data_IF_029986279811
#
_entry.id   IF_029986279811
#
_cell.length_a   1.000
_cell.length_b   1.000
_cell.length_c   1.000
_cell.angle_alpha   90.00
_cell.angle_beta   90.00
_cell.angle_gamma   90.00
#
_symmetry.space_group_name_H-M   'P 1'
#
loop_
_entity.id
_entity.type
_entity.pdbx_description
1 polymer ?
#
# COMPACT_ATOMS: atom_id res chain seq x y z
N UNK A 1 4.13 44.24 75.55
CA UNK A 1 4.80 44.05 74.46
C UNK A 1 4.17 43.20 73.16
N UNK A 2 3.26 43.50 72.30
CA UNK A 2 3.79 43.43 71.17
C UNK A 2 2.85 44.69 70.76
N UNK A 3 3.53 45.25 69.39
CA UNK A 3 2.74 46.37 68.81
C UNK A 3 1.69 46.10 67.17
N UNK A 4 0.40 47.13 67.28
CA UNK A 4 -0.84 46.75 66.84
C UNK A 4 0.04 46.75 65.00
N UNK A 5 -0.64 46.37 64.23
CA UNK A 5 -0.79 46.79 62.89
C UNK A 5 -2.46 46.88 62.36
N UNK A 6 -2.90 47.88 61.66
CA UNK A 6 -4.30 47.67 60.87
C UNK A 6 -4.39 47.19 59.84
N UNK A 7 -5.88 47.21 58.94
CA UNK A 7 -6.49 47.64 57.62
C UNK A 7 -7.24 48.81 57.91
N UNK A 8 -7.17 50.16 56.64
CA UNK A 8 -8.29 50.74 57.00
C UNK A 8 -8.44 51.08 55.32
N UNK A 9 -9.59 51.17 54.74
CA UNK A 9 -10.08 51.77 53.76
C UNK A 9 -9.88 51.71 52.41
N UNK A 10 -10.60 51.75 51.55
CA UNK A 10 -12.09 52.45 51.46
C UNK A 10 -12.68 52.05 49.69
N UNK A 11 -13.97 52.16 49.41
CA UNK A 11 -14.43 53.00 48.86
C UNK A 11 -14.80 53.59 47.46
N UNK A 12 -15.71 52.70 46.61
CA UNK A 12 -15.66 53.54 45.41
C UNK A 12 -15.53 53.63 44.10
N UNK A 13 -15.99 52.72 42.96
CA UNK A 13 -17.06 53.69 42.33
C UNK A 13 -17.59 52.17 41.29
N UNK A 14 -19.04 53.12 40.61
CA UNK A 14 -19.72 52.30 39.91
C UNK A 14 -19.28 53.75 38.75
N UNK A 15 -19.49 52.99 37.53
CA UNK A 15 -20.55 52.62 36.79
C UNK A 15 -20.29 51.87 35.50
N UNK A 16 -21.58 51.81 34.71
CA UNK A 16 -21.55 51.38 33.34
C UNK A 16 -21.64 50.10 32.35
N UNK A 17 -23.00 49.93 32.32
CA UNK A 17 -23.73 49.08 31.20
C UNK A 17 -23.24 49.82 30.02
N UNK A 18 -22.73 48.25 29.47
CA UNK A 18 -22.41 48.97 28.45
C UNK A 18 -23.22 47.49 26.89
N UNK A 19 -23.97 47.69 26.54
CA UNK A 19 -24.63 46.64 25.49
C UNK A 19 -23.38 46.38 24.53
N UNK A 20 -22.94 45.06 24.38
CA UNK A 20 -22.15 44.93 23.14
C UNK A 20 -23.35 43.18 22.59
N UNK A 21 -23.90 43.87 21.22
CA UNK A 21 -24.28 42.58 20.41
C UNK A 21 -22.72 41.98 19.89
N UNK A 22 -22.63 41.07 20.31
CA UNK A 22 -21.86 40.26 19.83
C UNK A 22 -22.43 39.11 18.75
N UNK A 23 -22.15 39.72 17.40
CA UNK A 23 -22.71 38.58 16.41
C UNK A 23 -21.79 37.07 16.36
N UNK A 24 -22.13 36.39 16.86
CA UNK A 24 -21.30 35.26 16.69
C UNK A 24 -22.30 34.31 15.63
N UNK A 25 -20.83 34.92 14.57
CA UNK A 25 -20.57 34.07 13.37
C UNK A 25 -20.35 32.86 13.49
N UNK A 26 -21.20 31.78 13.71
CA UNK A 26 -20.77 30.42 13.34
C UNK A 26 -19.79 30.40 12.47
N UNK A 27 -18.23 30.72 12.21
CA UNK A 27 -17.84 29.72 11.09
C UNK A 27 -17.44 28.36 11.02
N UNK A 28 -18.23 27.38 10.64
CA UNK A 28 -18.48 25.96 11.04
C UNK A 28 -17.47 26.04 10.09
N UNK A 29 -15.89 25.79 10.54
CA UNK A 29 -14.73 25.28 9.51
C UNK A 29 -15.54 23.78 9.43
N UNK A 30 -15.82 23.61 7.94
CA UNK A 30 -16.16 22.21 7.51
C UNK A 30 -14.41 21.64 7.84
N UNK A 31 -14.23 20.53 8.86
CA UNK A 31 -12.60 19.98 8.61
C UNK A 31 -13.02 19.21 7.50
N UNK A 32 -12.13 19.72 6.55
CA UNK A 32 -12.08 18.52 5.44
C UNK A 32 -11.53 17.53 5.81
N UNK A 33 -12.10 16.30 5.68
CA UNK A 33 -11.46 15.11 6.32
C UNK A 33 -9.81 14.92 5.36
N UNK A 34 -9.20 14.57 5.95
CA UNK A 34 -7.68 14.76 5.71
C UNK A 34 -7.51 13.21 5.43
N UNK A 35 -7.76 13.54 3.81
CA UNK A 35 -7.36 12.48 2.79
C UNK A 35 -6.09 12.21 2.91
N UNK A 36 -5.53 11.25 4.23
CA UNK A 36 -4.34 10.84 3.88
C UNK A 36 -4.83 9.68 2.69
N UNK A 37 -3.67 9.70 1.72
CA UNK A 37 -3.72 8.92 0.87
C UNK A 37 -2.18 8.65 0.39
N UNK A 38 -1.74 7.66 -0.50
CA UNK A 38 -0.63 7.67 -1.09
C UNK A 38 0.07 8.95 -1.88
N UNK A 39 0.79 9.55 -1.27
CA UNK A 39 1.55 10.43 -1.86
C UNK A 39 1.77 10.46 -3.32
N UNK A 40 1.27 11.74 -4.35
CA UNK A 40 1.89 11.49 -5.44
C UNK A 40 3.42 11.51 -5.66
N UNK A 41 3.21 10.20 -7.04
CA UNK A 41 4.61 9.69 -7.17
C UNK A 41 5.43 10.65 -7.86
N UNK A 42 6.72 10.93 -7.08
CA UNK A 42 7.81 11.45 -7.33
C UNK A 42 8.57 11.79 -8.39
N UNK A 43 8.83 12.88 -8.88
CA UNK A 43 9.17 12.94 -10.27
C UNK A 43 10.33 12.02 -10.68
N UNK A 44 10.85 11.12 -12.08
CA UNK A 44 11.01 10.17 -12.02
C UNK A 44 10.86 8.86 -11.32
N UNK A 45 9.49 8.48 -10.69
CA UNK A 45 9.59 7.38 -9.99
C UNK A 45 8.14 7.02 -11.13
N UNK A 46 7.79 5.89 -10.91
CA UNK A 46 6.83 5.27 -11.27
C UNK A 46 6.01 3.98 -10.18
N UNK A 47 4.70 4.60 -9.66
CA UNK A 47 4.08 3.89 -8.95
C UNK A 47 3.95 2.39 -9.15
N UNK A 48 4.42 1.37 -8.80
CA UNK A 48 4.33 -0.10 -9.02
C UNK A 48 2.96 -0.79 -8.48
N UNK A 49 2.51 -0.51 -7.15
CA UNK A 49 1.54 -0.93 -6.14
C UNK A 49 1.91 -0.06 -5.28
N UNK A 50 0.07 0.31 -4.15
CA UNK A 50 -0.39 0.50 -2.94
C UNK A 50 -1.70 0.13 -2.53
N UNK A 51 -1.46 0.21 -1.42
CA UNK A 51 -3.08 0.40 -0.54
C UNK A 51 -2.91 1.57 0.46
N UNK A 52 -4.25 2.60 0.42
CA UNK A 52 -4.23 3.35 1.32
C UNK A 52 -5.09 3.33 2.23
N UNK A 53 -5.61 2.34 2.32
CA UNK A 53 -6.39 1.35 3.50
C UNK A 53 -7.69 2.39 3.39
N UNK A 54 -8.44 3.14 2.81
CA UNK A 54 -9.76 3.37 2.11
C UNK A 54 -10.63 2.26 2.84
N UNK A 55 -11.56 2.72 3.67
CA UNK A 55 -12.55 1.60 3.36
C UNK A 55 -13.49 1.96 5.07
N UNK A 56 -14.49 1.59 4.81
CA UNK A 56 -15.54 1.47 6.06
C UNK A 56 -14.94 1.74 7.71
N UNK A 57 -15.07 2.02 8.76
CA UNK A 57 -14.48 1.33 9.88
C UNK A 57 -14.99 0.24 10.45
N UNK A 58 -14.13 -0.99 10.67
CA UNK A 58 -14.22 -1.95 11.13
C UNK A 58 -14.32 -2.90 9.96
N UNK A 59 -13.94 -2.61 8.90
CA UNK A 59 -14.22 -3.37 7.37
C UNK A 59 -12.48 -4.19 7.72
N UNK A 60 -12.05 -5.13 7.48
CA UNK A 60 -10.96 -5.36 6.67
C UNK A 60 -10.03 -5.06 5.76
N UNK A 61 -8.82 -5.36 5.50
CA UNK A 61 -8.25 -4.69 4.34
C UNK A 61 -8.26 -5.45 3.29
N UNK A 62 -7.94 -4.89 2.17
CA UNK A 62 -8.63 -5.71 0.84
C UNK A 62 -8.34 -6.76 0.74
N UNK A 63 -8.65 -8.29 0.17
CA UNK A 63 -8.61 -9.37 0.26
C UNK A 63 -7.83 -10.05 -1.37
N UNK A 64 -7.80 -8.58 -2.08
CA UNK A 64 -7.21 -8.67 -3.17
C UNK A 64 -5.91 -8.23 -2.93
N UNK A 65 -5.33 -7.77 -1.78
CA UNK A 65 -3.72 -7.05 -1.95
C UNK A 65 -3.49 -8.05 -0.84
N UNK A 66 -4.18 -8.17 0.39
CA UNK A 66 -3.36 -8.74 1.65
C UNK A 66 -4.20 -10.62 2.11
N UNK A 67 -3.31 -10.78 2.86
CA UNK A 67 -3.26 -12.43 2.90
C UNK A 67 -2.98 -11.81 4.62
N UNK A 68 -4.09 -12.46 5.49
CA UNK A 68 -4.36 -12.37 7.01
C UNK A 68 -3.17 -13.93 7.68
N UNK A 69 -2.49 -13.69 7.90
CA UNK A 69 -1.60 -14.78 8.96
C UNK A 69 -2.70 -15.23 10.02
N UNK A 70 -2.63 -16.16 10.74
CA UNK A 70 -3.34 -16.39 11.74
C UNK A 70 -2.68 -17.92 12.51
N UNK A 71 -2.93 -17.48 13.76
CA UNK A 71 -2.25 -18.57 14.70
C UNK A 71 -0.99 -18.26 15.33
N UNK A 72 0.17 -20.01 15.55
CA UNK A 72 1.34 -18.71 16.02
C UNK A 72 2.37 -19.93 15.18
N UNK A 73 1.99 -19.54 13.66
CA UNK A 73 3.29 -20.21 12.87
C UNK A 73 2.51 -19.60 11.11
N UNK A 74 3.20 -20.03 10.42
CA UNK A 74 2.80 -20.75 9.29
C UNK A 74 2.41 -22.13 9.02
N UNK A 75 1.27 -22.28 8.10
CA UNK A 75 1.16 -23.59 7.88
C UNK A 75 2.47 -24.57 8.29
N UNK A 76 3.14 -25.05 9.00
CA UNK A 76 4.23 -26.26 8.45
C UNK A 76 5.22 -25.20 9.01
N UNK A 77 5.68 -23.94 9.40
CA UNK A 77 6.50 -22.95 9.55
C UNK A 77 6.93 -23.58 10.51
N UNK A 78 8.05 -22.38 11.24
CA UNK A 78 8.62 -22.90 12.38
C UNK A 78 7.81 -22.17 13.55
N UNK A 79 7.17 -22.44 14.74
CA UNK A 79 6.59 -22.29 16.05
C UNK A 79 7.00 -21.10 16.47
N UNK A 80 5.94 -20.30 17.18
CA UNK A 80 5.91 -19.46 17.19
C UNK A 80 6.45 -17.46 16.58
N UNK A 81 5.98 -17.92 15.14
CA UNK A 81 6.70 -17.49 14.28
C UNK A 81 8.53 -17.19 14.18
N UNK A 82 8.67 -18.04 14.77
CA UNK A 82 10.33 -18.38 14.80
C UNK A 82 11.08 -17.27 15.59
N UNK A 83 10.29 -16.41 16.23
CA UNK A 83 10.53 -15.80 16.89
C UNK A 83 10.90 -15.29 18.90
N UNK A 84 10.14 -16.96 19.11
CA UNK A 84 9.30 -16.98 20.35
C UNK A 84 8.54 -16.27 20.82
N UNK A 85 7.78 -15.42 20.06
CA UNK A 85 6.35 -14.07 20.06
C UNK A 85 5.29 -15.09 20.79
N UNK A 86 4.49 -14.66 21.40
CA UNK A 86 3.66 -15.21 22.48
C UNK A 86 1.90 -15.11 21.43
N UNK A 87 1.89 -13.86 21.44
CA UNK A 87 0.89 -13.62 20.61
C UNK A 87 -0.23 -15.02 19.57
N UNK A 88 -1.20 -14.52 19.36
CA UNK A 88 -2.37 -15.16 17.95
C UNK A 88 -2.55 -14.66 17.38
N UNK A 89 -1.96 -14.71 16.28
CA UNK A 89 -2.35 -13.54 15.55
C UNK A 89 -4.20 -14.22 14.57
N UNK A 90 -5.11 -13.12 14.44
CA UNK A 90 -6.16 -13.24 14.29
C UNK A 90 -6.14 -12.76 12.76
N UNK A 91 -7.88 -12.91 12.44
CA UNK A 91 -8.29 -12.26 11.71
C UNK A 91 -9.63 -11.44 11.69
N UNK A 92 -9.98 -11.33 13.15
CA UNK A 92 -10.80 -11.05 14.03
C UNK A 92 -10.37 -8.92 13.46
N UNK A 93 -11.81 -8.46 13.24
CA UNK A 93 -11.76 -7.22 13.03
C UNK A 93 -11.18 -6.01 14.48
N UNK A 94 -11.13 -7.13 15.60
CA UNK A 94 -10.36 -6.31 16.93
C UNK A 94 -8.92 -6.21 16.92
N UNK A 95 -8.60 -7.08 15.63
CA UNK A 95 -6.93 -7.12 15.62
C UNK A 95 -6.81 -6.41 14.60
N UNK A 96 -7.54 -6.45 13.42
CA UNK A 96 -7.16 -5.86 11.96
C UNK A 96 -8.42 -4.93 11.50
N UNK A 97 -8.13 -4.02 11.39
CA UNK A 97 -9.40 -3.16 10.52
C UNK A 97 -9.09 -2.19 9.91
N UNK A 98 -9.81 -1.53 8.69
CA UNK A 98 -9.87 -0.02 8.41
C UNK A 98 -10.09 0.76 9.68
N UNK A 99 -10.04 2.15 10.01
CA UNK A 99 -10.52 2.66 11.09
C UNK A 99 -11.59 3.87 10.37
N UNK A 100 -11.85 3.94 8.85
CA UNK A 100 -12.83 4.72 8.36
C UNK A 100 -12.47 6.39 7.61
N UNK A 101 -10.92 6.36 8.48
CA UNK A 101 -10.37 7.79 7.96
C UNK A 101 -8.75 7.49 7.05
N UNK A 102 -9.11 6.26 6.20
CA UNK A 102 -7.72 6.12 5.03
C UNK A 102 -6.70 5.61 5.95
N UNK A 103 -6.88 4.72 7.39
CA UNK A 103 -5.91 4.07 7.90
C UNK A 103 -6.05 2.33 8.19
N UNK A 104 -5.35 1.51 8.38
CA UNK A 104 -5.72 0.13 8.98
C UNK A 104 -4.90 0.31 10.31
N UNK A 105 -5.54 -0.14 10.97
CA UNK A 105 -5.15 -0.65 12.45
C UNK A 105 -4.99 -2.13 12.97
N UNK A 106 -3.66 -2.03 13.00
CA UNK A 106 -3.30 -3.36 14.20
C UNK A 106 -3.27 -3.09 15.06
N UNK A 107 -3.87 -4.40 15.95
CA UNK A 107 -4.20 -4.04 17.79
C UNK A 107 -3.65 -5.14 18.47
N UNK A 108 -3.06 -5.39 19.12
CA UNK A 108 -2.48 -6.02 19.90
C UNK A 108 -3.75 -5.95 21.50
N UNK A 109 -4.63 -7.25 21.51
CA UNK A 109 -5.39 -7.52 22.47
C UNK A 109 -5.05 -8.34 23.43
N UNK A 110 -5.04 -8.03 24.77
CA UNK A 110 -5.33 -9.15 26.13
C UNK A 110 -6.34 -9.71 26.33
N UNK A 111 -6.75 -11.04 26.34
CA UNK A 111 -8.22 -11.36 26.12
C UNK A 111 -8.08 -11.51 27.63
N UNK A 112 -9.41 -11.79 27.86
CA UNK A 112 -10.02 -11.88 29.76
C UNK A 112 -9.25 -13.03 30.33
N UNK A 113 -8.74 -14.30 29.11
CA UNK A 113 -7.95 -15.60 29.74
C UNK A 113 -6.62 -15.57 29.91
N UNK A 114 -6.03 -13.79 29.44
CA UNK A 114 -4.53 -13.53 29.29
C UNK A 114 -4.20 -13.75 27.76
N UNK A 115 -4.42 -14.68 27.07
CA UNK A 115 -3.94 -14.93 26.19
C UNK A 115 -3.99 -13.29 25.34
N UNK A 116 -3.02 -13.04 24.19
CA UNK A 116 -2.71 -11.99 23.27
C UNK A 116 -2.68 -12.48 22.00
N UNK A 117 -3.62 -11.56 21.31
CA UNK A 117 -3.94 -11.63 20.46
C UNK A 117 -3.44 -10.48 19.82
N UNK A 118 -3.27 -10.46 18.33
CA UNK A 118 -2.82 -9.57 17.19
C UNK A 118 -3.22 -10.07 16.00
N UNK A 119 -2.63 -8.82 15.25
CA UNK A 119 -2.73 -9.53 13.55
C UNK A 119 -1.68 -9.12 12.76
N UNK A 120 -1.29 -10.11 11.32
CA UNK A 120 -0.30 -10.20 10.39
C UNK A 120 -0.53 -10.22 9.09
N UNK A 121 -0.63 -9.59 8.57
CA UNK A 121 -0.81 -9.57 6.84
C UNK A 121 0.52 -9.37 6.30
N UNK A 122 0.15 -9.65 4.67
CA UNK A 122 0.78 -10.14 3.90
C UNK A 122 0.74 -9.85 2.78
N UNK A 123 1.31 -9.20 1.71
CA UNK A 123 1.02 -9.08 0.32
C UNK A 123 0.52 -10.01 -0.51
N UNK A 124 -0.19 -10.30 -1.46
CA UNK A 124 -0.27 -11.51 -1.97
C UNK A 124 0.53 -11.15 -3.20
N UNK A 125 0.71 -10.12 -3.53
CA UNK A 125 2.17 -9.98 -4.53
C UNK A 125 3.68 -10.31 -3.67
N UNK A 126 4.09 -10.77 -4.64
CA UNK A 126 5.68 -11.85 -4.16
C UNK A 126 6.36 -11.09 -5.22
N UNK A 127 6.41 -9.93 -5.87
CA UNK A 127 7.32 -9.95 -7.20
C UNK A 127 7.98 -8.63 -7.32
N UNK A 128 8.33 -7.97 -6.30
CA UNK A 128 8.53 -6.66 -5.66
C UNK A 128 10.35 -6.81 -5.93
N UNK A 129 10.57 -6.07 -7.15
CA UNK A 129 11.77 -6.31 -7.05
C UNK A 129 11.94 -4.81 -8.16
N UNK A 130 13.88 -4.49 -8.42
CA UNK A 130 14.01 -3.25 -9.01
C UNK A 130 14.33 -4.11 -10.28
N UNK A 131 13.89 -3.34 -11.45
CA UNK A 131 14.32 -3.57 -12.98
C UNK A 131 15.80 -3.30 -12.85
N UNK A 132 16.65 -3.94 -13.91
CA UNK A 132 18.08 -4.00 -13.88
C UNK A 132 18.53 -2.54 -13.92
N UNK A 133 19.18 -1.35 -13.32
CA UNK A 133 19.62 -0.54 -13.64
C UNK A 133 18.91 0.83 -12.76
N UNK A 134 17.73 -0.24 -12.14
CA UNK A 134 16.59 0.97 -11.43
C UNK A 134 16.80 0.86 -9.59
N UNK A 135 15.89 1.56 -8.87
CA UNK A 135 15.89 1.75 -7.60
C UNK A 135 14.44 1.18 -7.38
N UNK A 136 14.30 0.15 -6.48
CA UNK A 136 12.70 -0.32 -5.62
C UNK A 136 13.17 0.48 -4.70
N UNK A 137 11.63 1.43 -4.57
CA UNK A 137 11.28 1.43 -3.42
C UNK A 137 10.37 1.32 -2.60
N UNK A 138 10.15 0.90 -1.36
CA UNK A 138 8.79 0.77 -0.66
C UNK A 138 9.58 1.48 0.35
N UNK A 139 7.95 1.97 0.73
CA UNK A 139 7.41 2.60 1.98
C UNK A 139 6.39 2.88 2.75
N UNK A 140 6.35 3.32 3.80
CA UNK A 140 5.00 3.24 4.33
C UNK A 140 4.94 4.50 5.56
N UNK A 141 3.85 4.76 5.45
CA UNK A 141 3.38 6.05 6.56
C UNK A 141 2.83 5.44 7.61
N UNK A 142 3.67 5.42 8.32
CA UNK A 142 2.90 4.50 10.13
C UNK A 142 3.39 5.37 11.41
N UNK A 143 2.41 5.21 12.05
CA UNK A 143 2.05 5.61 13.58
C UNK A 143 2.43 4.41 14.22
N UNK A 144 3.35 3.88 15.26
CA UNK A 144 3.54 2.95 15.44
C UNK A 144 2.83 2.98 17.55
N UNK A 145 2.32 2.18 17.85
CA UNK A 145 1.21 1.66 19.03
C UNK A 145 1.81 2.78 19.92
N UNK A 146 0.92 3.63 20.27
CA UNK A 146 1.45 4.86 20.94
C UNK A 146 0.87 4.48 22.80
N UNK A 147 2.37 3.65 23.06
CA UNK A 147 2.34 3.46 24.30
C UNK A 147 4.16 3.31 24.55
N UNK A 148 4.20 3.39 25.68
CA UNK A 148 5.87 3.82 26.26
C UNK A 148 6.06 3.20 27.72
N UNK A 149 6.91 3.00 28.04
CA UNK A 149 7.94 2.78 29.05
C UNK A 149 7.49 1.43 29.83
N UNK A 150 7.19 0.97 30.69
CA UNK A 150 6.63 -0.87 31.48
C UNK A 150 5.09 -1.04 30.60
N UNK A 151 4.27 -0.01 30.54
CA UNK A 151 3.10 -0.38 29.84
C UNK A 151 3.45 -0.91 28.40
N UNK A 152 4.71 -0.77 27.69
CA UNK A 152 4.89 -0.79 26.13
C UNK A 152 5.87 -2.36 26.30
N UNK A 153 6.12 -2.64 27.27
CA UNK A 153 7.18 -3.79 27.49
C UNK A 153 6.46 -5.03 26.27
N UNK A 154 7.01 -5.09 25.71
CA UNK A 154 6.38 -6.48 24.76
C UNK A 154 5.94 -6.29 23.21
N UNK A 155 5.39 -5.14 23.04
CA UNK A 155 5.26 -4.29 21.64
C UNK A 155 5.89 -4.63 20.81
N UNK A 156 6.24 -5.00 20.04
CA UNK A 156 6.79 -5.21 18.59
C UNK A 156 6.32 -5.03 17.05
N UNK A 157 5.67 -3.78 16.96
CA UNK A 157 5.51 -3.33 15.24
C UNK A 157 6.87 -3.58 14.79
N UNK A 158 6.43 -4.26 13.34
CA UNK A 158 7.01 -4.48 12.12
C UNK A 158 6.52 -4.12 10.82
N UNK A 159 7.05 -3.44 9.73
CA UNK A 159 6.82 -3.22 8.43
C UNK A 159 8.13 -3.76 7.75
N UNK A 160 8.15 -4.72 7.19
CA UNK A 160 9.50 -5.42 6.47
C UNK A 160 9.18 -6.57 5.52
N UNK A 161 10.06 -6.64 4.44
CA UNK A 161 10.18 -7.44 3.50
C UNK A 161 10.72 -8.85 3.40
N UNK A 162 9.99 -10.01 2.46
CA UNK A 162 10.76 -11.16 3.01
C UNK A 162 11.04 -11.74 1.67
N UNK A 163 11.94 -12.47 1.11
CA UNK A 163 11.92 -13.15 0.04
C UNK A 163 10.84 -13.80 -0.41
N UNK A 164 10.24 -13.88 -1.46
CA UNK A 164 8.85 -15.10 -2.45
C UNK A 164 9.63 -16.46 -2.29
N UNK A 165 10.38 -16.78 -2.31
CA UNK A 165 10.97 -18.70 -2.49
C UNK A 165 10.37 -18.84 -1.05
N UNK A 166 10.50 -17.67 0.10
CA UNK A 166 9.90 -18.25 1.62
C UNK A 166 8.12 -19.08 1.81
N UNK A 167 7.65 -18.28 1.00
CA UNK A 167 6.36 -18.89 1.14
C UNK A 167 5.54 -20.23 0.32
N UNK A 168 5.19 -20.93 1.51
CA UNK A 168 5.06 -22.36 0.60
C UNK A 168 6.40 -23.00 0.87
N UNK A 169 7.65 -22.27 1.85
CA UNK A 169 8.92 -23.15 2.01
C UNK A 169 8.61 -22.71 3.90
N UNK A 170 8.86 -21.79 4.23
CA UNK A 170 9.36 -21.74 6.10
C UNK A 170 10.16 -22.32 6.32
N UNK A 171 11.02 -22.54 5.31
CA UNK A 171 12.15 -23.06 6.21
C UNK A 171 13.64 -22.79 5.39
N UNK A 172 13.44 -21.75 4.56
CA UNK A 172 14.83 -20.99 4.05
C UNK A 172 15.25 -19.88 4.59
N UNK A 173 14.70 -19.22 5.34
CA UNK A 173 15.13 -17.96 6.16
C UNK A 173 16.69 -18.29 6.14
N UNK A 174 17.63 -17.49 6.71
CA UNK A 174 17.57 -16.44 5.95
C UNK A 174 17.91 -16.53 4.51
N UNK A 175 18.32 -17.42 3.99
CA UNK A 175 18.91 -16.99 3.00
C UNK A 175 18.53 -16.76 1.67
N UNK A 176 17.06 -16.60 1.98
CA UNK A 176 16.51 -16.07 1.02
C UNK A 176 16.27 -14.38 0.82
N UNK A 177 16.83 -13.79 2.15
CA UNK A 177 16.77 -12.48 2.57
C UNK A 177 15.53 -12.02 2.94
N UNK A 178 15.86 -10.85 4.31
CA UNK A 178 14.47 -10.30 4.84
C UNK A 178 15.34 -8.91 4.69
N UNK A 179 14.31 -7.85 4.77
CA UNK A 179 14.65 -6.64 4.88
C UNK A 179 13.21 -5.58 5.64
N UNK A 180 13.97 -5.68 6.98
CA UNK A 180 13.10 -4.75 7.79
C UNK A 180 13.27 -3.52 7.71
N UNK A 181 12.31 -2.48 6.72
CA UNK A 181 12.13 -1.82 6.74
C UNK A 181 11.68 -0.81 7.82
N UNK A 182 10.91 -0.98 9.08
CA UNK A 182 10.72 -0.72 10.56
C UNK A 182 10.83 -1.52 11.45
N UNK A 183 11.42 -1.80 12.32
CA UNK A 183 11.10 -2.60 13.26
C UNK A 183 11.45 -1.43 14.56
N UNK A 184 10.59 -1.80 15.54
CA UNK A 184 10.18 -0.88 17.14
C UNK A 184 9.74 -2.26 17.86
N UNK A 185 10.47 -1.98 19.20
CA UNK A 185 10.20 -2.68 20.46
C UNK A 185 10.18 -1.94 21.57
N UNK A 186 9.05 -2.20 22.85
CA UNK A 186 9.04 -1.83 23.91
C UNK A 186 8.66 -0.10 23.53
N UNK A 187 8.03 0.35 22.94
CA UNK A 187 7.57 1.19 22.95
C UNK A 187 8.67 2.89 22.69
N UNK A 188 10.07 2.23 22.21
CA UNK A 188 11.62 3.13 22.32
C UNK A 188 10.58 4.19 21.12
N UNK A 189 11.61 5.43 21.38
CA UNK A 189 11.57 6.44 20.35
C UNK A 189 12.90 5.87 19.56
N UNK A 190 12.66 4.72 18.59
CA UNK A 190 13.59 4.43 17.93
C UNK A 190 13.14 3.70 16.83
N UNK A 191 13.94 3.47 15.38
CA UNK A 191 13.21 2.63 14.32
C UNK A 191 14.95 1.82 14.26
N UNK A 192 14.54 0.50 13.99
CA UNK A 192 15.57 -0.32 13.15
C UNK A 192 15.48 -0.53 11.89
N UNK A 193 16.10 -0.51 11.26
CA UNK A 193 16.04 -1.12 9.54
C UNK A 193 17.69 -2.07 9.83
N UNK A 194 17.31 -3.57 9.09
CA UNK A 194 18.00 -4.47 9.47
C UNK A 194 17.83 -5.67 8.17
N UNK A 195 18.77 -5.94 7.80
CA UNK A 195 18.97 -7.30 6.57
C UNK A 195 19.34 -8.12 7.19
N UNK A 196 18.68 -9.49 7.22
CA UNK A 196 19.01 -10.70 7.46
C UNK A 196 19.15 -11.36 6.04
N UNK A 197 20.20 -12.03 5.80
CA UNK A 197 20.65 -13.12 4.93
C UNK A 197 21.87 -14.07 5.51
N UNK A 198 21.88 -15.07 4.19
CA UNK A 198 23.27 -15.62 4.67
C UNK A 198 23.06 -17.19 5.64
N UNK A 199 23.44 -17.30 6.45
CA UNK A 199 23.14 -18.69 7.50
C UNK A 199 22.70 -17.92 8.81
N UNK A 200 21.67 -18.84 9.91
CA UNK A 200 21.51 -18.52 11.10
C UNK A 200 22.18 -19.79 12.17
N UNK A 201 22.75 -19.83 12.86
CA UNK A 201 23.52 -18.32 13.05
C UNK A 201 24.95 -18.22 12.83
N UNK A 202 24.96 -16.84 12.81
CA UNK A 202 26.43 -15.77 12.72
C UNK A 202 25.97 -15.63 11.04
N UNK A 203 26.76 -16.10 10.36
CA UNK A 203 27.17 -15.96 8.46
C UNK A 203 27.49 -14.74 8.43
N UNK A 204 27.39 -14.03 7.00
CA UNK A 204 27.79 -13.17 6.60
C UNK A 204 27.01 -11.78 7.43
N UNK A 205 26.05 -11.95 7.74
CA UNK A 205 24.87 -11.13 9.07
C UNK A 205 24.62 -11.04 9.91
N UNK A 206 25.42 -12.24 10.06
CA UNK A 206 25.08 -11.75 12.01
C UNK A 206 23.86 -12.27 12.38
N UNK A 207 23.57 -13.07 12.23
CA UNK A 207 22.33 -13.82 12.36
C UNK A 207 22.34 -14.50 14.35
N UNK A 208 21.43 -14.06 14.90
CA UNK A 208 19.67 -13.46 14.46
C UNK A 208 20.19 -12.09 14.05
N UNK A 209 20.63 -11.32 14.72
CA UNK A 209 21.07 -9.57 14.49
C UNK A 209 20.70 -9.14 13.54
N UNK A 210 21.34 -9.89 12.57
CA UNK A 210 21.31 -8.94 11.18
C UNK A 210 22.86 -7.87 11.01
N UNK A 211 22.07 -7.11 9.75
CA UNK A 211 23.06 -6.24 9.42
C UNK A 211 22.42 -5.33 9.50
N UNK A 212 22.53 -4.44 11.03
CA UNK A 212 21.08 -3.18 11.19
C UNK A 212 21.71 -2.12 11.61
N UNK A 213 21.04 -1.02 11.65
CA UNK A 213 21.09 0.46 12.28
C UNK A 213 19.99 0.90 12.99
N UNK A 214 20.02 1.66 13.57
CA UNK A 214 18.57 2.14 14.32
C UNK A 214 19.26 3.89 14.28
N UNK A 215 18.05 4.37 14.58
CA UNK A 215 18.03 5.87 15.21
C UNK A 215 16.41 6.27 15.84
N UNK A 216 16.72 7.81 16.71
CA UNK A 216 15.19 8.33 16.75
C UNK A 216 14.42 9.09 15.64
N UNK A 217 13.29 8.60 16.07
CA UNK A 217 11.98 9.33 14.64
C UNK A 217 12.74 10.86 14.78
N UNK A 218 12.57 11.46 13.39
CA UNK A 218 12.70 12.91 13.37
C UNK A 218 11.64 13.89 14.04
N UNK A 219 11.97 14.99 14.60
CA UNK A 219 10.79 15.81 14.50
C UNK A 219 10.09 15.13 15.71
N UNK A 220 9.50 14.45 15.66
CA UNK A 220 8.57 13.46 17.01
C UNK A 220 8.62 12.25 17.53
N UNK A 221 8.68 11.34 18.58
CA UNK A 221 8.51 10.38 18.67
C UNK A 221 8.00 9.69 17.44
N UNK A 222 8.26 8.32 17.11
CA UNK A 222 7.50 6.94 16.52
C UNK A 222 6.49 6.38 16.76
N UNK A 223 6.23 7.10 17.88
CA UNK A 223 4.40 6.61 19.01
C UNK A 223 3.85 7.88 18.68
N UNK A 224 4.10 9.06 18.82
CA UNK A 224 3.56 10.39 18.79
C UNK A 224 2.49 10.32 17.57
N UNK A 225 2.91 10.29 16.60
CA UNK A 225 2.28 10.67 15.07
C UNK A 225 2.87 9.59 14.15
N UNK A 226 2.27 9.78 12.85
CA UNK A 226 2.71 9.59 11.28
C UNK A 226 4.35 9.69 11.18
N UNK A 227 5.11 8.75 10.70
CA UNK A 227 6.50 8.73 10.33
C UNK A 227 6.42 7.74 9.31
N UNK A 228 6.92 8.34 8.07
CA UNK A 228 7.28 7.77 6.60
C UNK A 228 8.79 6.89 7.04
N UNK A 229 8.20 5.49 6.71
CA UNK A 229 9.89 4.62 6.52
C UNK A 229 9.68 4.22 5.38
N UNK A 230 11.10 3.90 4.85
CA UNK A 230 11.36 3.95 3.67
C UNK A 230 12.52 2.75 3.36
N UNK A 231 12.78 1.68 2.62
CA UNK A 231 13.64 1.13 1.87
C UNK A 231 13.99 1.04 0.44
N UNK A 232 15.13 1.98 -0.05
CA UNK A 232 15.64 1.53 -1.19
C UNK A 232 16.30 0.53 -1.47
N UNK A 233 16.05 -0.63 -2.89
CA UNK A 233 17.41 -1.31 -3.46
C UNK A 233 17.81 -0.70 -4.76
N UNK A 234 18.67 -0.19 -4.75
CA UNK A 234 19.14 0.75 -5.63
C UNK A 234 20.11 -0.29 -6.84
N UNK A 235 19.96 -0.79 -7.75
CA UNK A 235 20.61 -1.76 -8.60
C UNK A 235 20.97 -0.08 -10.05
N UNK A 236 20.89 0.63 -9.82
CA UNK A 236 21.73 1.40 -10.85
C UNK A 236 22.74 1.86 -10.86
N UNK A 237 23.20 1.57 -9.27
CA UNK A 237 25.51 2.25 -8.72
C UNK A 237 25.65 0.55 -8.70
N UNK A 238 27.35 0.67 -8.75
CA UNK A 238 27.93 -0.22 -8.33
C UNK A 238 29.12 0.04 -7.51
N UNK A 239 29.60 -0.70 -6.52
CA UNK A 239 28.17 -1.78 -5.91
C UNK A 239 26.89 -1.55 -5.43
N UNK A 240 25.65 -1.96 -6.27
CA UNK A 240 24.34 -2.31 -6.03
C UNK A 240 24.38 -1.94 -4.16
N UNK A 241 22.99 -1.40 -4.25
CA UNK A 241 23.20 -0.76 -2.34
C UNK A 241 21.76 -0.92 -1.90
N UNK A 242 21.52 -1.03 -0.55
CA UNK A 242 20.32 -1.04 0.44
C UNK A 242 20.16 -0.42 1.05
N UNK A 243 18.96 0.49 1.29
CA UNK A 243 19.51 2.03 1.85
C UNK A 243 18.05 2.16 2.81
N UNK A 244 18.05 2.73 3.98
CA UNK A 244 16.96 2.72 5.29
C UNK A 244 16.86 4.71 5.27
N UNK A 245 15.48 4.68 5.35
CA UNK A 245 15.11 6.00 5.83
C UNK A 245 13.98 5.89 6.69
N UNK A 246 14.13 7.64 7.69
CA UNK A 246 12.94 7.63 8.25
C UNK A 246 12.41 9.30 7.97
N UNK A 247 11.20 9.82 7.38
CA UNK A 247 11.26 10.98 6.95
C UNK A 247 12.16 11.76 6.14
N UNK A 248 12.54 10.66 5.13
CA UNK A 248 13.65 11.27 4.12
C UNK A 248 14.82 10.75 4.61
N UNK A 249 15.40 10.91 5.93
CA UNK A 249 16.47 10.87 6.30
C UNK A 249 17.31 9.71 6.19
N UNK A 250 18.56 9.57 5.41
CA UNK A 250 19.29 7.91 5.39
C UNK A 250 20.00 8.06 6.54
N UNK A 251 19.42 6.00 6.97
CA UNK A 251 20.55 5.89 8.48
C UNK A 251 20.80 4.95 8.67
N UNK A 252 20.64 3.75 7.18
CA UNK A 252 21.54 2.82 7.40
C UNK A 252 21.81 2.48 5.81
N UNK A 253 22.80 2.06 5.52
CA UNK A 253 23.36 1.68 4.24
C UNK A 253 23.50 0.28 4.10
N UNK A 254 23.60 -1.08 3.60
CA UNK A 254 24.28 -2.20 3.07
C UNK A 254 24.87 -2.13 1.62
N UNK A 255 26.20 -2.21 1.48
CA UNK A 255 26.19 -2.09 -0.31
C UNK A 255 26.84 -3.53 -0.46
N UNK A 256 26.70 -3.87 -1.44
CA UNK A 256 26.65 -5.13 -2.10
C UNK A 256 27.94 -5.98 -1.84
N UNK A 257 28.73 -5.32 -1.70
CA UNK A 257 30.54 -5.86 -1.82
C UNK A 257 30.82 -5.98 -0.49
N UNK A 258 30.04 -5.41 0.76
CA UNK A 258 29.91 -6.16 2.24
C UNK A 258 29.94 -7.80 2.46
N UNK A 259 28.84 -8.42 1.59
CA UNK A 259 28.43 -9.68 1.35
C UNK A 259 29.54 -10.60 0.19
N UNK A 260 29.55 -11.72 0.60
CA UNK A 260 29.99 -12.80 -0.87
C UNK A 260 28.80 -12.65 -1.74
N UNK A 261 29.22 -12.62 -3.03
CA UNK A 261 28.55 -13.00 -4.22
C UNK A 261 27.25 -13.98 -3.96
N UNK A 262 27.87 -15.23 -3.61
CA UNK A 262 26.68 -16.25 -3.36
C UNK A 262 25.64 -15.65 -2.43
N UNK A 263 25.89 -15.44 -1.53
CA UNK A 263 24.76 -14.71 0.09
C UNK A 263 23.90 -13.67 -0.86
N UNK A 264 24.87 -12.70 -1.34
CA UNK A 264 24.35 -11.74 -2.42
C UNK A 264 22.88 -12.46 -3.80
N UNK A 265 23.68 -13.14 -4.21
CA UNK A 265 22.69 -13.42 -5.32
C UNK A 265 21.64 -14.37 -4.79
N UNK A 266 21.76 -15.23 -4.15
CA UNK A 266 20.66 -16.23 -3.23
C UNK A 266 19.33 -14.86 -2.71
N UNK A 267 19.47 -13.98 -2.05
CA UNK A 267 18.59 -13.48 -1.68
C UNK A 267 18.28 -11.78 -2.63
N UNK A 268 18.88 -11.69 -3.83
CA UNK A 268 18.78 -11.09 -4.99
C UNK A 268 18.12 -11.43 -6.58
N UNK A 269 18.63 -12.58 -6.71
CA UNK A 269 17.80 -13.75 -7.73
C UNK A 269 16.77 -14.07 -7.87
N UNK A 270 16.18 -14.27 -6.90
CA UNK A 270 14.01 -14.93 -7.06
C UNK A 270 13.59 -13.70 -7.45
N UNK A 271 12.59 -14.23 -7.88
CA UNK A 271 11.41 -13.34 -8.23
C UNK A 271 10.57 -11.79 -7.93
N UNK A 272 11.71 -11.78 -6.36
CA UNK A 272 11.05 -10.53 -5.79
C UNK A 272 10.59 -10.94 -4.04
N UNK A 273 10.35 -9.61 -3.65
CA UNK A 273 9.79 -9.87 -1.93
C UNK A 273 8.00 -9.37 -2.21
N UNK A 274 7.63 -10.06 -0.86
CA UNK A 274 6.08 -9.60 -0.58
C UNK A 274 6.58 -8.58 0.74
N UNK A 275 5.20 -8.16 1.15
CA UNK A 275 5.95 -7.21 2.23
C UNK A 275 4.76 -7.75 3.44
N UNK A 276 5.15 -7.35 4.53
CA UNK A 276 4.44 -7.78 5.75
C UNK A 276 4.32 -6.83 6.42
N UNK A 277 3.08 -6.50 7.54
CA UNK A 277 2.68 -5.70 8.62
C UNK A 277 2.60 -6.79 9.51
N UNK A 278 3.07 -6.67 10.85
CA UNK A 278 2.31 -6.93 12.10
C UNK A 278 2.71 -6.40 13.16
N UNK A 279 2.16 -6.25 14.40
CA UNK A 279 2.23 -6.35 15.74
C UNK A 279 2.67 -7.54 16.64
N UNK A 280 3.70 -7.83 16.86
CA UNK A 280 3.96 -9.14 17.44
C UNK A 280 3.84 -8.54 19.41
N UNK A 281 3.67 -9.95 20.11
CA UNK A 281 3.91 -9.27 21.54
C UNK A 281 4.86 -10.48 21.98
N UNK A 282 6.22 -9.73 22.74
CA UNK A 282 6.66 -10.67 23.05
C UNK A 282 7.93 -11.24 22.30
N UNK A 283 8.96 -12.16 22.37
CA UNK A 283 9.84 -12.66 22.12
C UNK A 283 11.59 -11.87 21.95
N UNK A 284 12.40 -12.74 21.18
CA UNK A 284 13.90 -12.20 21.30
C UNK A 284 14.06 -10.86 21.14
N UNK A 285 13.49 -9.97 20.17
CA UNK A 285 13.65 -9.02 20.41
C UNK A 285 13.64 -7.66 21.33
N UNK A 286 12.07 -8.04 21.79
CA UNK A 286 11.73 -6.66 22.62
C UNK A 286 12.26 -7.43 24.54
N UNK A 287 12.78 -8.77 24.19
CA UNK A 287 13.12 -9.45 25.83
C UNK A 287 14.83 -9.24 25.52
N UNK A 288 15.08 -8.97 24.37
CA UNK A 288 16.65 -8.75 24.63
C UNK A 288 16.81 -7.78 24.46
N UNK A 289 15.91 -6.74 24.00
CA UNK A 289 16.18 -4.88 24.64
C UNK A 289 16.29 -5.03 25.93
N UNK A 290 14.91 -5.21 26.43
CA UNK A 290 14.36 -5.73 27.72
C UNK A 290 15.90 -6.36 28.77
N UNK A 291 16.43 -6.86 28.45
CA UNK A 291 17.37 -8.01 29.24
C UNK A 291 16.51 -8.40 30.17
N UNK A 292 15.15 -8.91 29.88
CA UNK A 292 14.12 -9.76 30.87
C UNK A 292 13.05 -10.18 29.41
N UNK A 293 12.15 -11.32 30.26
CA UNK A 293 10.91 -11.64 29.31
C UNK A 293 9.67 -10.88 29.75
N UNK A 294 9.06 -10.07 28.37
CA UNK A 294 8.22 -9.32 27.80
C UNK A 294 6.95 -10.19 26.84
N UNK A 295 5.95 -9.77 26.85
CA UNK A 295 5.06 -8.49 28.00
C UNK A 295 5.16 -8.68 29.40
N UNK A 296 5.07 -7.49 30.21
CA UNK A 296 4.74 -8.20 31.91
C UNK A 296 2.89 -7.98 32.14
N UNK A 297 3.03 -7.93 33.09
CA UNK A 297 1.81 -7.53 33.69
C UNK A 297 1.05 -5.87 33.97
N UNK A 298 2.55 -4.85 33.66
CA UNK A 298 2.40 -3.91 33.56
C UNK A 298 1.93 -3.41 31.72
N UNK A 299 2.24 -4.47 30.77
CA UNK A 299 1.96 -4.13 29.79
C UNK A 299 0.49 -4.30 29.40
N UNK A 300 -0.39 -3.12 28.93
CA UNK A 300 -1.83 -2.03 28.42
C UNK A 300 -1.75 -2.79 27.42
N UNK A 301 -3.11 -3.17 27.20
CA UNK A 301 -3.82 -3.93 25.97
C UNK A 301 -4.35 -2.75 24.68
N UNK A 302 -4.45 -2.69 23.21
CA UNK A 302 -5.68 -2.31 23.10
C UNK A 302 -4.80 -0.78 21.97
N UNK A 303 -3.71 -1.01 21.88
CA UNK A 303 -2.58 -0.38 21.28
C UNK A 303 -1.96 -0.42 19.83
N UNK A 304 -3.04 0.36 19.05
CA UNK A 304 -3.04 -0.03 17.40
C UNK A 304 -1.39 0.34 17.25
N UNK A 305 -0.67 -0.22 15.86
CA UNK A 305 -0.20 0.35 14.83
C UNK A 305 -1.15 0.79 14.00
N UNK A 306 -0.76 2.01 13.07
CA UNK A 306 -1.71 2.41 12.30
C UNK A 306 -0.86 2.76 11.26
N UNK A 307 -1.92 2.38 10.28
CA UNK A 307 -1.00 2.35 9.09
C UNK A 307 -1.74 3.44 8.07
N UNK A 308 -0.95 4.15 7.66
CA UNK A 308 -1.71 5.17 6.35
C UNK A 308 -1.73 4.50 5.15
N UNK A 309 -0.57 4.67 4.46
CA UNK A 309 -0.35 3.78 3.53
C UNK A 309 0.57 2.73 3.15
N UNK A 310 0.93 1.86 2.03
CA UNK A 310 2.07 1.36 2.07
C UNK A 310 2.04 1.54 0.42
N UNK A 311 3.54 1.80 -0.19
CA UNK A 311 3.63 1.72 -1.40
C UNK A 311 5.12 1.39 -2.21
N UNK A 312 4.49 0.89 -3.50
CA UNK A 312 6.54 0.66 -4.08
C UNK A 312 6.77 1.54 -5.16
N UNK A 313 7.42 1.80 -5.49
CA UNK A 313 7.71 3.01 -6.39
C UNK A 313 9.40 2.06 -7.38
N UNK A 314 9.55 2.73 -8.48
CA UNK A 314 10.35 2.17 -9.27
C UNK A 314 10.99 3.77 -10.49
N UNK A 315 12.25 3.36 -10.15
CA UNK A 315 13.35 4.71 -10.89
C UNK A 315 12.72 4.56 -12.12
N UNK A 316 12.80 5.46 -12.89
CA UNK A 316 12.96 5.37 -14.27
C UNK A 316 12.59 6.95 -15.01
N UNK A 317 13.27 7.31 -16.22
CA UNK A 317 14.20 8.47 -16.82
C UNK A 317 12.44 8.59 -17.30
N UNK A 318 12.01 10.35 -16.67
CA UNK A 318 11.29 10.61 -17.46
C UNK A 318 12.14 11.46 -18.20
N UNK A 319 12.39 11.08 -19.86
CA UNK A 319 12.95 12.38 -20.46
C UNK A 319 12.39 12.88 -20.90
N UNK A 320 12.53 14.75 -20.68
CA UNK A 320 11.67 15.64 -21.28
C UNK A 320 12.23 15.94 -22.39
N UNK A 321 11.24 16.19 -23.64
CA UNK A 321 11.11 17.02 -24.37
C UNK A 321 10.01 18.08 -23.96
N UNK A 322 10.51 19.25 -24.02
CA UNK A 322 9.43 20.42 -24.15
C UNK A 322 8.68 20.60 -25.74
N UNK A 323 7.16 20.76 -25.73
CA UNK A 323 5.91 19.99 -24.96
C UNK A 323 5.04 19.64 -25.81
N UNK A 324 5.18 18.22 -25.95
CA UNK A 324 3.44 18.35 -26.73
C UNK A 324 2.93 17.26 -26.26
N UNK A 325 1.29 16.91 -25.89
CA UNK A 325 0.70 15.94 -24.67
C UNK A 325 0.67 14.77 -24.97
N UNK A 326 0.95 14.09 -24.18
CA UNK A 326 -0.15 12.29 -23.65
C UNK A 326 0.06 11.91 -22.75
N UNK A 327 -0.34 11.17 -22.16
CA UNK A 327 -1.17 11.64 -20.64
C UNK A 327 -0.72 10.56 -19.37
N UNK A 328 -0.84 10.87 -18.10
CA UNK A 328 -0.72 10.42 -17.02
C UNK A 328 -1.92 9.35 -17.10
N UNK A 329 -1.49 8.51 -15.91
CA UNK A 329 -2.27 7.76 -15.35
C UNK A 329 -2.42 7.88 -13.91
N UNK A 330 -3.24 9.24 -13.64
CA UNK A 330 -3.94 8.91 -12.25
C UNK A 330 -5.81 9.78 -12.90
N UNK A 331 -6.34 9.62 -12.46
CA UNK A 331 -7.87 10.19 -12.34
C UNK A 331 -7.64 11.81 -12.78
N UNK A 332 -7.60 12.16 -14.16
CA UNK A 332 -7.43 13.42 -14.46
C UNK A 332 -8.55 14.47 -13.75
N UNK A 333 -8.02 15.67 -13.03
CA UNK A 333 -9.08 16.62 -12.27
C UNK A 333 -10.06 16.69 -13.10
N UNK A 334 -10.25 16.37 -14.71
CA UNK A 334 -11.40 17.31 -15.60
C UNK A 334 -11.95 15.96 -16.12
N UNK A 335 -11.97 14.18 -16.13
CA UNK A 335 -12.74 13.23 -16.61
C UNK A 335 -11.84 13.57 -18.01
N UNK A 336 -12.91 12.56 -18.55
CA UNK A 336 -12.10 12.28 -20.41
C UNK A 336 -13.17 12.81 -21.30
N UNK A 337 -12.14 12.52 -22.78
CA UNK A 337 -13.35 12.78 -23.73
C UNK A 337 -13.68 11.91 -24.38
N UNK A 338 -15.08 11.73 -24.73
CA UNK A 338 -15.15 10.40 -25.05
C UNK A 338 -14.81 10.38 -26.55
N UNK A 339 -14.28 11.68 -27.48
CA UNK A 339 -14.26 11.51 -28.59
C UNK A 339 -12.61 11.29 -29.05
N UNK A 340 -11.67 11.06 -28.14
CA UNK A 340 -10.24 10.99 -28.00
C UNK A 340 -10.15 9.65 -27.27
N UNK A 341 -8.31 9.31 -27.79
CA UNK A 341 -8.16 7.77 -27.44
C UNK A 341 -7.78 7.87 -26.36
N UNK A 342 -8.99 7.09 -25.39
CA UNK A 342 -9.24 6.49 -24.09
C UNK A 342 -8.19 5.48 -24.00
N UNK A 343 -6.92 5.54 -23.21
CA UNK A 343 -6.06 4.54 -23.04
C UNK A 343 -6.96 3.55 -21.95
N UNK A 344 -6.65 2.33 -22.33
CA UNK A 344 -7.70 1.42 -21.44
C UNK A 344 -6.63 1.29 -20.02
N UNK A 345 -5.25 1.08 -19.78
CA UNK A 345 -4.80 1.43 -18.78
C UNK A 345 -4.75 2.77 -17.95
N UNK A 346 -5.80 3.36 -18.02
CA UNK A 346 -5.96 4.82 -17.14
C UNK A 346 -7.42 4.49 -16.81
N UNK A 347 -7.62 3.53 -16.66
CA UNK A 347 -9.28 3.17 -15.54
C UNK A 347 -9.13 3.78 -14.00
N UNK A 348 -9.93 4.33 -14.13
CA UNK A 348 -10.72 4.54 -12.66
C UNK A 348 -10.74 3.93 -11.78
N UNK A 349 -11.12 2.57 -11.77
CA UNK A 349 -11.30 1.63 -10.87
C UNK A 349 -11.74 0.07 -12.61
N UNK A 350 -11.09 -0.46 -11.58
CA UNK A 350 -11.06 -1.98 -12.28
C UNK A 350 -11.74 -3.70 -11.52
N UNK A 351 -11.73 -4.58 -11.51
CA UNK A 351 -12.09 -6.09 -11.16
C UNK A 351 -11.34 -7.05 -12.47
N UNK A 352 -10.35 -7.74 -11.60
CA UNK A 352 -9.96 -8.76 -12.29
C UNK A 352 -8.92 -8.89 -13.61
N UNK A 353 -8.96 -7.49 -14.08
CA UNK A 353 -7.59 -7.43 -14.65
C UNK A 353 -6.07 -7.46 -14.44
N UNK A 354 -5.26 -7.31 -14.97
CA UNK A 354 -3.74 -6.63 -15.05
C UNK A 354 -3.38 -5.99 -16.18
N UNK A 355 -2.26 -5.22 -15.60
CA UNK A 355 -1.69 -4.82 -16.74
C UNK A 355 -0.51 -4.99 -16.95
N UNK A 356 -0.06 -5.15 -19.02
CA UNK A 356 1.17 -6.10 -18.70
C UNK A 356 1.59 -4.89 -20.14
N UNK A 357 2.90 -4.89 -20.67
CA UNK A 357 3.40 -3.79 -21.53
C UNK A 357 3.08 -4.36 -22.79
N UNK A 358 2.20 -3.59 -23.49
CA UNK A 358 1.92 -3.42 -25.05
C UNK A 358 2.76 -3.14 -25.70
N UNK A 359 2.66 -4.10 -27.00
CA UNK A 359 3.63 -4.46 -27.98
C UNK A 359 2.93 -3.74 -29.00
N UNK A 360 2.09 -2.62 -28.95
CA UNK A 360 0.98 -2.08 -30.39
C UNK A 360 2.04 -0.97 -30.35
N UNK A 361 1.57 -0.53 -31.77
CA UNK A 361 2.16 0.46 -31.79
C UNK A 361 1.59 2.32 -31.29
N UNK A 362 2.59 2.97 -30.17
CA UNK A 362 2.83 3.77 -29.11
C UNK A 362 2.99 3.28 -27.73
N UNK A 363 3.24 1.56 -28.33
CA UNK A 363 3.88 1.66 -26.78
C UNK A 363 3.13 1.18 -25.36
N UNK A 364 3.62 1.82 -24.41
CA UNK A 364 2.71 2.01 -23.05
C UNK A 364 2.20 0.37 -22.05
N UNK A 365 1.30 0.38 -21.83
CA UNK A 365 0.53 -0.58 -21.42
C UNK A 365 -1.07 -1.12 -21.20
N UNK A 366 -0.96 -2.23 -21.65
CA UNK A 366 -2.63 -2.65 -21.45
C UNK A 366 -3.14 -3.30 -21.06
N UNK A 367 -4.25 -3.43 -20.88
CA UNK A 367 -5.03 -4.54 -20.06
C UNK A 367 -4.89 -5.64 -20.48
N UNK A 368 -5.06 -6.78 -20.02
CA UNK A 368 -4.54 -8.41 -19.99
C UNK A 368 -5.39 -8.99 -18.66
N UNK A 369 -5.10 -10.12 -19.15
CA UNK A 369 -5.80 -11.15 -18.25
C UNK A 369 -7.22 -10.96 -17.99
N UNK A 370 -7.92 -11.15 -18.91
CA UNK A 370 -9.26 -10.30 -19.18
C UNK A 370 -10.13 -11.67 -19.33
N UNK A 371 -10.57 -11.99 -18.05
CA UNK A 371 -11.54 -13.53 -18.09
C UNK A 371 -12.82 -12.59 -17.88
N UNK A 372 -14.33 -13.92 -18.29
CA UNK A 372 -15.94 -13.52 -17.94
C UNK A 372 -15.67 -13.20 -16.36
N UNK A 373 -16.75 -11.82 -16.36
CA UNK A 373 -16.86 -10.89 -15.11
C UNK A 373 -16.36 -9.65 -14.71
N UNK A 374 -14.79 -9.81 -15.48
CA UNK A 374 -14.07 -8.57 -15.40
C UNK A 374 -14.43 -7.24 -15.96
N UNK A 375 -14.26 -6.09 -15.18
CA UNK A 375 -14.73 -5.10 -15.75
C UNK A 375 -13.63 -3.54 -15.66
N UNK A 376 -13.43 -2.82 -16.32
CA UNK A 376 -13.01 -1.34 -16.25
C UNK A 376 -14.08 -0.05 -16.23
N UNK A 377 -13.98 0.75 -14.53
CA UNK A 377 -14.46 2.16 -15.02
C UNK A 377 -13.63 3.04 -15.24
N UNK A 378 -14.23 4.18 -15.91
CA UNK A 378 -13.82 5.13 -16.26
C UNK A 378 -15.02 6.57 -15.59
N UNK A 379 -14.30 7.25 -14.92
CA UNK A 379 -15.01 8.38 -14.29
C UNK A 379 -15.23 9.46 -14.93
N UNK A 380 -16.09 10.46 -15.12
CA UNK A 380 -16.36 11.87 -15.92
C UNK A 380 -16.05 11.93 -17.51
N UNK A 381 -16.21 10.76 -18.37
CA UNK A 381 -16.80 10.69 -19.42
C UNK A 381 -17.68 11.46 -20.26
N UNK A 382 -16.82 12.72 -21.02
CA UNK A 382 -17.98 13.76 -21.48
C UNK A 382 -18.20 13.73 -23.03
N UNK A 383 -19.20 13.37 -23.26
CA UNK A 383 -19.71 12.75 -24.76
C UNK A 383 -20.19 13.81 -25.43
N UNK A 384 -20.33 14.82 -24.95
CA UNK A 384 -20.59 16.30 -25.42
C UNK A 384 -21.99 16.95 -25.74
N UNK A 385 -22.48 17.47 -26.59
CA UNK A 385 -24.07 17.63 -26.60
C UNK A 385 -24.57 17.09 -27.91
N UNK A 386 -23.57 16.74 -28.70
CA UNK A 386 -23.84 15.43 -29.85
C UNK A 386 -23.78 14.53 -29.76
N UNK A 387 -25.19 13.30 -29.99
CA UNK A 387 -24.81 12.04 -29.90
C UNK A 387 -23.75 11.39 -30.80
N UNK A 388 -22.96 10.69 -30.01
CA UNK A 388 -21.99 9.97 -30.73
C UNK A 388 -23.14 8.13 -30.82
N UNK A 389 -22.55 7.84 -31.86
CA UNK A 389 -23.22 6.59 -31.95
C UNK A 389 -22.32 4.99 -32.15
N UNK A 390 -20.91 5.31 -32.32
CA UNK A 390 -19.80 4.26 -32.53
C UNK A 390 -18.90 4.23 -31.09
N UNK A 391 -18.61 2.65 -30.92
CA UNK A 391 -17.37 2.70 -29.96
C UNK A 391 -16.75 1.63 -30.64
N UNK A 392 -15.34 2.35 -30.65
CA UNK A 392 -13.99 1.53 -31.37
C UNK A 392 -13.13 1.52 -30.08
N UNK A 393 -12.90 -0.01 -29.87
CA UNK A 393 -11.64 -0.87 -29.41
C UNK A 393 -10.37 -1.20 -29.64
N UNK A 394 -9.34 -1.06 -29.46
CA UNK A 394 -8.05 -1.68 -29.57
C UNK A 394 -7.73 -2.59 -28.74
N UNK A 395 -8.13 -4.06 -29.19
CA UNK A 395 -7.49 -5.41 -28.48
C UNK A 395 -7.33 -6.14 -29.39
N UNK A 396 -6.22 -7.30 -28.18
CA UNK A 396 -5.63 -8.47 -28.72
C UNK A 396 -6.42 -9.87 -28.32
N UNK A 397 -6.18 -11.17 -28.79
CA UNK A 397 -6.57 -11.75 -28.12
C UNK A 397 -5.57 -13.28 -28.91
N UNK A 398 -5.06 -14.31 -27.72
CA UNK A 398 -4.09 -15.28 -27.95
C UNK A 398 -5.00 -16.07 -27.86
N UNK A 399 -6.46 -16.06 -27.27
CA UNK A 399 -7.37 -17.11 -26.61
C UNK A 399 -7.62 -18.66 -27.84
N UNK A 400 -7.50 -19.68 -27.00
CA UNK A 400 -7.59 -21.31 -27.96
C UNK A 400 -9.05 -21.11 -28.49
N UNK A 401 -8.64 -21.85 -29.89
CA UNK A 401 -10.12 -22.13 -30.94
C UNK A 401 -11.43 -22.34 -29.88
N UNK A 402 -12.41 -22.02 -30.02
CA UNK A 402 -13.63 -22.02 -29.28
C UNK A 402 -13.58 -20.81 -28.12
N UNK A 403 -13.12 -20.61 -27.58
CA UNK A 403 -12.93 -19.88 -26.82
C UNK A 403 -13.07 -18.01 -27.43
N UNK A 404 -13.69 -17.24 -27.12
CA UNK A 404 -14.47 -15.86 -27.57
C UNK A 404 -15.28 -15.26 -26.25
N UNK A 405 -15.65 -14.04 -26.16
CA UNK A 405 -16.38 -13.40 -25.53
C UNK A 405 -17.22 -11.85 -25.64
N UNK A 406 -17.52 -10.90 -25.10
CA UNK A 406 -17.74 -9.52 -25.88
C UNK A 406 -17.05 -8.69 -24.60
N UNK A 407 -17.05 -7.67 -25.53
CA UNK A 407 -16.55 -6.17 -25.20
C UNK A 407 -17.82 -5.63 -24.90
N UNK A 408 -17.83 -5.04 -23.52
CA UNK A 408 -19.26 -4.35 -23.89
C UNK A 408 -19.24 -3.11 -23.05
N UNK A 409 -20.04 -1.92 -23.43
CA UNK A 409 -19.89 -0.92 -23.01
C UNK A 409 -21.10 -0.39 -22.08
N UNK A 410 -21.27 -0.05 -20.70
CA UNK A 410 -22.34 0.56 -19.70
C UNK A 410 -22.18 2.14 -19.38
N UNK A 411 -22.96 2.52 -19.17
CA UNK A 411 -23.04 3.92 -18.58
C UNK A 411 -23.89 3.93 -17.33
N UNK A 412 -23.15 4.78 -16.63
CA UNK A 412 -23.09 5.17 -14.76
C UNK A 412 -23.61 3.95 -13.66
N UNK A 413 -23.57 2.93 -14.20
CA UNK A 413 -23.71 1.11 -13.44
C UNK A 413 -23.37 0.01 -14.16
N UNK A 414 -22.24 -0.27 -13.11
CA UNK A 414 -21.92 -1.50 -13.75
C UNK A 414 -23.01 -2.47 -14.22
N UNK A 415 -23.91 -2.39 -13.51
CA UNK A 415 -25.15 -3.34 -13.93
C UNK A 415 -26.72 -3.12 -14.97
N UNK A 416 -26.37 -1.67 -15.40
CA UNK A 416 -26.94 -0.96 -16.58
C UNK A 416 -27.00 -1.89 -17.82
N UNK A 417 -27.74 -2.13 -18.65
CA UNK A 417 -27.81 -2.89 -19.84
C UNK A 417 -26.69 -2.08 -20.36
N UNK A 418 -25.95 -3.09 -21.53
CA UNK A 418 -25.03 -2.71 -22.43
C UNK A 418 -25.67 -1.46 -23.60
N UNK A 419 -25.02 -0.69 -23.87
CA UNK A 419 -25.24 0.46 -25.19
C UNK A 419 -25.35 -0.29 -26.06
N UNK A 420 -23.87 -1.09 -25.94
CA UNK A 420 -23.52 -1.86 -27.19
C UNK A 420 -22.24 -2.62 -27.09
N UNK A 421 -21.98 -3.81 -28.12
CA UNK A 421 -21.28 -3.76 -27.57
C UNK A 421 -20.31 -4.99 -29.03
N UNK A 422 -19.25 -5.59 -28.77
CA UNK A 422 -18.71 -6.42 -30.11
C UNK A 422 -17.97 -7.99 -29.83
N UNK A 423 -18.21 -9.37 -30.43
CA UNK A 423 -17.57 -10.20 -30.34
C UNK A 423 -16.34 -10.19 -30.48
N UNK A 424 -14.93 -10.68 -29.63
CA UNK A 424 -14.00 -10.53 -29.78
C UNK A 424 -13.42 -12.34 -29.71
N UNK A 425 -12.39 -13.20 -31.00
CA UNK A 425 -12.16 -14.09 -30.57
C UNK A 425 -10.61 -14.21 -31.09
N UNK A 426 -9.38 -15.11 -30.87
CA UNK A 426 -8.40 -14.94 -31.20
C UNK A 426 -8.08 -14.08 -32.59
N UNK A 427 -7.05 -13.21 -32.05
CA UNK A 427 -6.38 -12.16 -33.27
C UNK A 427 -5.32 -12.54 -34.10
N UNK A 428 -4.93 -13.56 -33.19
CA UNK A 428 -3.35 -14.34 -33.97
C UNK A 428 -2.46 -14.27 -32.76
N UNK A 429 -2.94 -13.26 -31.26
CA UNK A 429 -1.63 -13.65 -30.22
C UNK A 429 -2.09 -12.65 -29.18
N UNK A 430 -2.14 -12.71 -27.95
CA UNK A 430 -2.60 -11.38 -26.84
C UNK A 430 -1.50 -10.45 -27.02
N UNK A 431 -0.56 -10.06 -28.04
CA UNK A 431 -0.55 -8.89 -28.41
C UNK A 431 -0.22 -8.76 -30.29
N UNK A 432 -1.33 -9.02 -30.88
CA UNK A 432 -1.61 -9.57 -31.80
C UNK A 432 -2.88 -8.49 -32.13
N UNK A 433 -2.72 -6.82 -32.40
CA UNK A 433 -3.94 -5.99 -32.28
C UNK A 433 -4.30 -5.70 -33.30
N UNK A 434 -5.91 -5.77 -33.28
CA UNK A 434 -7.23 -4.87 -33.80
C UNK A 434 -7.77 -4.20 -33.37
N UNK A 435 -8.15 -3.10 -34.02
CA UNK A 435 -9.44 -2.14 -34.09
C UNK A 435 -10.73 -2.58 -34.40
N UNK A 436 -11.54 -2.98 -33.49
CA UNK A 436 -12.77 -3.17 -33.38
C UNK A 436 -14.34 -2.61 -33.35
N UNK A 437 -15.07 -2.04 -34.42
CA UNK A 437 -15.74 -0.93 -33.99
C UNK A 437 -17.32 -1.59 -33.89
N UNK A 438 -17.88 -1.29 -32.52
CA UNK A 438 -19.56 -1.63 -32.28
C UNK A 438 -20.38 -0.45 -32.52
N UNK A 439 -21.81 -0.70 -32.76
CA UNK A 439 -22.48 0.62 -32.96
C UNK A 439 -23.04 0.37 -31.25
N UNK A 440 -23.16 1.59 -30.96
CA UNK A 440 -23.77 2.02 -29.27
C UNK A 440 -25.19 2.97 -29.41
N UNK A 441 -26.42 2.95 -28.58
CA UNK A 441 -26.82 3.32 -28.54
C UNK A 441 -26.75 5.26 -28.62
N UNK A 442 -27.70 5.87 -28.90
CA UNK A 442 -26.89 7.23 -28.94
C UNK A 442 -26.71 7.97 -27.40
N UNK A 443 -25.53 8.52 -27.47
CA UNK A 443 -24.79 9.13 -25.82
C UNK A 443 -24.52 10.65 -25.99
N UNK A 444 -24.47 11.33 -24.94
CA UNK A 444 -24.43 12.76 -24.92
C UNK A 444 -24.11 12.68 -23.48
N UNK A 445 -23.46 14.05 -23.02
CA UNK A 445 -22.92 14.56 -21.50
C UNK A 445 -22.29 13.21 -20.71
N UNK A 446 -21.99 13.69 -19.90
CA UNK A 446 -21.11 13.32 -19.24
C UNK A 446 -21.39 11.92 -18.47
N UNK A 447 -20.70 10.61 -18.36
CA UNK A 447 -21.43 9.71 -17.84
C UNK A 447 -20.04 8.86 -17.05
N UNK A 448 -20.11 8.03 -16.12
CA UNK A 448 -19.61 7.13 -15.66
C UNK A 448 -19.16 5.70 -16.91
N UNK A 449 -18.60 5.88 -17.33
CA UNK A 449 -18.14 4.45 -18.24
C UNK A 449 -17.88 3.27 -17.78
N UNK A 450 -18.49 1.70 -17.74
CA UNK A 450 -17.86 1.00 -17.67
C UNK A 450 -17.60 -0.16 -18.95
N UNK A 451 -16.63 -0.35 -18.84
CA UNK A 451 -16.21 -1.80 -19.95
C UNK A 451 -16.07 -3.31 -19.57
N UNK A 452 -16.66 -3.71 -19.54
CA UNK A 452 -17.50 -5.38 -19.11
C UNK A 452 -17.17 -6.29 -20.39
N UNK A 453 -16.31 -7.16 -19.10
CA UNK A 453 -15.91 -8.27 -20.21
C UNK A 453 -17.16 -9.66 -20.12
N UNK A 454 -17.92 -10.61 -21.22
CA UNK A 454 -18.40 -11.67 -20.89
C UNK A 454 -17.82 -12.30 -21.88
N UNK A 455 -17.65 -13.78 -20.88
CA UNK A 455 -17.82 -15.01 -21.96
C UNK A 455 -18.16 -16.42 -21.37
N UNK A 456 -18.54 -17.17 -22.66
CA UNK A 456 -19.63 -18.33 -21.81
C UNK A 456 -18.12 -19.41 -21.20
N UNK A 457 -17.00 -19.11 -21.03
CA UNK A 457 -15.39 -20.03 -20.70
C UNK A 457 -15.12 -18.83 -19.26
N UNK A 458 -14.09 -19.90 -18.59
CA UNK A 458 -13.91 -19.31 -17.36
C UNK A 458 -12.13 -18.28 -18.10
N UNK A 459 -11.52 -18.85 -19.08
CA UNK A 459 -9.97 -18.63 -19.72
C UNK A 459 -10.35 -17.12 -19.98
N UNK A 460 -9.08 -16.53 -19.68
CA UNK A 460 -8.93 -15.40 -20.31
C UNK A 460 -9.01 -15.17 -21.82
N UNK A 461 -9.68 -14.35 -22.35
CA UNK A 461 -10.19 -14.24 -23.61
C UNK A 461 -9.65 -12.88 -24.31
N UNK A 462 -9.20 -11.74 -23.59
CA UNK A 462 -9.03 -10.14 -24.45
C UNK A 462 -8.06 -9.54 -23.60
N UNK A 463 -7.22 -9.13 -24.46
CA UNK A 463 -6.91 -7.46 -24.16
C UNK A 463 -7.14 -6.17 -24.42
N UNK A 464 -7.36 -5.19 -23.76
CA UNK A 464 -7.57 -3.97 -24.24
C UNK A 464 -6.80 -2.71 -24.14
N UNK A 465 -6.21 -2.26 -25.23
CA UNK A 465 -5.29 -1.02 -25.50
C UNK A 465 -6.14 0.15 -24.99
N UNK A 466 -6.99 0.59 -26.36
CA UNK A 466 -7.17 2.01 -25.99
C UNK A 466 -8.80 1.65 -26.57
N UNK A 467 -9.88 2.39 -26.64
CA UNK A 467 -10.93 2.68 -26.99
C UNK A 467 -11.52 4.64 -27.03
N UNK A 468 -12.28 4.55 -28.25
CA UNK A 468 -12.75 5.95 -28.38
C UNK A 468 -14.47 5.66 -28.60
N UNK A 469 -14.70 7.13 -29.04
CA UNK A 469 -16.65 7.03 -29.84
C UNK A 469 -16.21 8.39 -30.47
N UNK A 470 -17.39 7.63 -31.31
CA UNK A 470 -17.58 8.44 -32.60
C UNK A 470 -19.03 8.80 -32.75
#
# INVERSE_FOLDING_TARGET
MRLPLPVPLARLRHPILALLLASAALLAVAARPASASVPGTPSGWTLIWADDFNGPAGSLPSSSDWIIDTGHSYPGGPDRWGTGEIQRYTADPANVSLDGNGNLRITPIRTASGEWTSARIETRRADFKPAPGRILRIEGRIQLPNVTGNAALGYWPAFWALGSPYRGNYWNWPEIGEFDIMENVNGLNTVWGVLHCGVNPGGPCNEPNGIGNSRACPGSTCQSGFHTYRFEWDTSVSPNQLRWYVDGQLYHTVSQNQLDATTWSKMTSHSGYFLLLNVAMGGAFPDGVAGFPTPTSATVSGKPMLVDYVAVWQSGSGSSPSPSPSPSTSPQPGGFDARSIIQAEHYSAQSGTQLEPCSDEGGGQNVGYIANGDWLRFDNVDFGSTPVTQFKARVASGAPEGISGLVQVRLDSLTAPPIGDFAIANTGGWQSWRTVPANISPVTGKHTVYITFSSGQPADFVNLNWFTFE
#
